data_IF_621138972819
#
_entry.id   IF_621138972819
#
_cell.length_a   1.000
_cell.length_b   1.000
_cell.length_c   1.000
_cell.angle_alpha   90.00
_cell.angle_beta   90.00
_cell.angle_gamma   90.00
#
_symmetry.space_group_name_H-M   'P 1'
#
loop_
_entity.id
_entity.type
_entity.pdbx_description
1 polymer ?
#
# COMPACT_ATOMS: atom_id res chain seq x y z
N UNK A 1 1.35 -21.87 -0.66
CA UNK A 1 1.93 -20.28 -1.48
C UNK A 1 2.59 -20.79 -2.42
N UNK A 2 4.38 -20.84 -1.41
CA UNK A 2 5.32 -21.00 -2.16
C UNK A 2 5.25 -22.26 -3.77
N UNK A 3 4.57 -23.26 -3.44
CA UNK A 3 4.79 -24.15 -4.67
C UNK A 3 3.80 -23.74 -5.33
N UNK A 4 2.71 -22.58 -5.19
CA UNK A 4 1.69 -22.27 -6.23
C UNK A 4 2.69 -21.06 -7.06
N UNK A 5 3.53 -20.42 -6.43
CA UNK A 5 4.54 -19.42 -7.15
C UNK A 5 5.74 -20.18 -7.80
N UNK A 6 5.73 -21.11 -7.79
CA UNK A 6 6.79 -21.71 -8.35
C UNK A 6 6.40 -22.44 -9.63
N UNK A 7 5.17 -22.36 -9.49
CA UNK A 7 4.50 -23.33 -10.60
C UNK A 7 3.15 -22.31 -11.29
N UNK A 8 3.12 -21.57 -11.03
CA UNK A 8 1.67 -21.40 -11.53
C UNK A 8 2.23 -19.35 -12.30
N UNK A 9 1.74 -18.91 -13.41
CA UNK A 9 2.31 -18.05 -14.20
C UNK A 9 1.00 -16.62 -13.68
N UNK A 10 -0.02 -17.17 -13.23
CA UNK A 10 -1.13 -16.49 -12.97
C UNK A 10 -1.66 -17.08 -11.55
N UNK A 11 -1.79 -15.85 -10.59
CA UNK A 11 -2.21 -16.56 -9.07
C UNK A 11 -3.70 -15.48 -9.04
N UNK A 12 -4.90 -16.13 -8.21
CA UNK A 12 -5.95 -15.13 -7.91
C UNK A 12 -6.53 -14.86 -6.40
N UNK A 13 -6.23 -13.84 -6.19
CA UNK A 13 -6.10 -13.10 -4.51
C UNK A 13 -7.84 -13.77 -4.35
N UNK A 14 -8.28 -14.13 -3.30
CA UNK A 14 -9.63 -14.09 -3.31
C UNK A 14 -9.68 -13.26 -1.62
N UNK A 15 -10.17 -12.37 -1.54
CA UNK A 15 -9.82 -12.05 0.12
C UNK A 15 -9.86 -10.57 0.40
N UNK A 16 -9.10 -9.71 0.81
CA UNK A 16 -9.27 -8.53 1.23
C UNK A 16 -7.86 -7.86 1.12
N UNK A 17 -7.22 -6.61 1.57
CA UNK A 17 -6.09 -6.16 1.10
C UNK A 17 -5.02 -6.57 1.70
N UNK A 18 -5.05 -6.64 3.18
CA UNK A 18 -4.09 -7.55 3.34
C UNK A 18 -3.42 -8.90 3.02
N UNK A 19 -4.95 -9.54 2.46
CA UNK A 19 -4.42 -10.89 1.86
C UNK A 19 -3.45 -10.97 0.54
N UNK A 20 -4.18 -9.54 -0.05
CA UNK A 20 -3.49 -9.12 -1.39
C UNK A 20 -2.00 -8.48 -1.26
N UNK A 21 -1.80 -7.85 -0.19
CA UNK A 21 -0.31 -7.32 0.57
C UNK A 21 0.32 -8.29 0.71
N UNK A 22 0.08 -9.52 1.79
CA UNK A 22 0.69 -10.57 2.28
C UNK A 22 1.05 -11.49 0.80
N UNK A 23 -0.19 -11.57 0.00
CA UNK A 23 0.63 -12.10 -1.55
C UNK A 23 1.31 -11.39 -2.08
N UNK A 24 1.85 -10.39 -2.40
CA UNK A 24 2.55 -9.21 -3.41
C UNK A 24 3.97 -9.55 -2.01
N UNK A 25 3.82 -9.40 -0.93
CA UNK A 25 4.99 -9.33 -0.18
C UNK A 25 5.38 -10.31 -0.06
N UNK A 26 5.02 -11.92 0.00
CA UNK A 26 5.65 -12.94 -0.77
C UNK A 26 6.48 -13.31 -2.01
N UNK A 27 5.83 -12.53 -2.54
CA UNK A 27 6.57 -12.71 -4.72
C UNK A 27 7.47 -11.97 -4.47
N UNK A 28 7.66 -10.75 -4.04
CA UNK A 28 8.12 -9.70 -3.66
C UNK A 28 9.42 -10.11 -3.09
N UNK A 29 9.81 -11.21 -2.29
CA UNK A 29 10.43 -12.19 -1.03
C UNK A 29 11.24 -12.93 -2.22
N UNK A 30 10.87 -13.52 -3.30
CA UNK A 30 11.65 -14.76 -3.86
C UNK A 30 11.88 -13.79 -5.14
N UNK A 31 11.30 -12.87 -5.89
CA UNK A 31 12.02 -12.08 -6.63
C UNK A 31 11.10 -12.61 -8.16
N UNK A 32 9.33 -12.65 -7.90
CA UNK A 32 8.67 -13.14 -8.93
C UNK A 32 7.60 -12.58 -8.55
N UNK A 33 7.57 -11.05 -9.03
CA UNK A 33 6.94 -9.97 -9.59
C UNK A 33 6.34 -10.36 -10.79
N UNK A 34 7.14 -11.32 -11.66
CA UNK A 34 6.64 -11.48 -13.13
C UNK A 34 5.29 -12.26 -12.85
N UNK A 35 4.56 -12.63 -12.31
CA UNK A 35 3.39 -13.45 -11.92
C UNK A 35 2.41 -13.18 -11.74
N UNK A 36 1.37 -12.88 -12.83
CA UNK A 36 0.48 -11.95 -12.77
C UNK A 36 -0.71 -12.29 -11.26
N UNK A 37 -1.24 -11.54 -11.21
CA UNK A 37 -1.95 -11.56 -9.72
C UNK A 37 -3.10 -10.72 -10.36
N UNK A 38 -4.43 -11.41 -10.36
CA UNK A 38 -5.82 -11.33 -10.39
C UNK A 38 -6.18 -10.73 -8.81
N UNK A 39 -7.07 -9.64 -8.51
CA UNK A 39 -7.74 -9.58 -7.48
C UNK A 39 -8.68 -9.23 -7.07
N UNK A 40 -9.49 -10.70 -6.63
CA UNK A 40 -11.37 -10.74 -6.45
C UNK A 40 -12.06 -9.99 -4.69
N UNK A 41 -11.97 -9.27 -4.56
CA UNK A 41 -12.65 -9.02 -3.07
C UNK A 41 -14.21 -8.98 -3.31
N UNK A 42 -14.50 -9.18 -2.28
CA UNK A 42 -16.11 -9.13 -2.02
C UNK A 42 -17.22 -8.16 -2.17
N UNK A 43 -16.10 -6.71 -1.52
CA UNK A 43 -17.19 -5.37 -1.54
C UNK A 43 -15.56 -4.77 -1.97
N UNK A 44 -15.77 -3.62 -2.47
CA UNK A 44 -14.83 -2.50 -3.20
C UNK A 44 -13.99 -2.34 -1.62
N UNK A 45 -12.96 -2.16 -1.44
CA UNK A 45 -11.80 -1.92 -0.76
C UNK A 45 -10.73 -0.49 -0.80
N UNK A 46 -10.43 -0.06 -0.46
CA UNK A 46 -8.88 0.85 -0.58
C UNK A 46 -8.26 0.00 -1.93
N UNK A 47 -7.22 -1.04 -1.92
CA UNK A 47 -6.78 -1.22 -2.88
C UNK A 47 -7.60 -1.29 -4.30
N UNK A 48 -8.89 -1.85 -4.07
CA UNK A 48 -9.79 -1.72 -5.34
C UNK A 48 -9.83 -0.17 -6.26
N UNK A 49 -9.78 0.32 -5.18
CA UNK A 49 -9.71 2.41 -5.17
C UNK A 49 -8.64 2.71 -5.66
N UNK A 50 -7.42 2.35 -5.58
CA UNK A 50 -6.14 2.36 -5.85
C UNK A 50 -5.83 1.97 -7.40
N UNK A 51 -6.45 1.50 -7.58
CA UNK A 51 -6.32 0.38 -8.86
C UNK A 51 -7.52 0.03 -10.09
N UNK A 52 -8.25 1.08 -9.65
CA UNK A 52 -9.89 0.55 -10.31
C UNK A 52 -9.78 -0.30 -10.87
N UNK A 53 -10.28 -0.91 -9.55
CA UNK A 53 -10.68 -2.33 -10.08
C UNK A 53 -12.32 -2.90 -9.60
N UNK A 54 -12.68 -3.73 -10.39
CA UNK A 54 -14.17 -4.02 -10.03
C UNK A 54 -13.89 -5.01 -8.43
N UNK A 55 -15.12 -5.15 -8.20
CA UNK A 55 -15.65 -6.13 -6.47
C UNK A 55 -16.71 -6.85 -7.38
N UNK A 56 -16.74 -8.48 -6.56
CA UNK A 56 -17.53 -9.61 -6.34
C UNK A 56 -17.68 -10.51 -7.93
N UNK A 57 -18.72 -10.34 -8.70
CA UNK A 57 -18.36 -11.12 -9.76
C UNK A 57 -17.16 -11.08 -11.07
N UNK A 58 -17.68 -9.33 -10.72
CA UNK A 58 -17.56 -8.91 -12.06
C UNK A 58 -15.31 -8.87 -11.97
N UNK A 59 -15.16 -9.05 -10.82
CA UNK A 59 -13.44 -9.08 -9.84
C UNK A 59 -13.15 -10.43 -10.45
N UNK A 60 -13.97 -11.41 -10.32
CA UNK A 60 -13.56 -12.69 -10.55
C UNK A 60 -13.88 -12.99 -11.81
N UNK A 61 -14.58 -12.57 -12.55
CA UNK A 61 -14.29 -12.57 -14.37
C UNK A 61 -13.57 -11.95 -15.07
N UNK A 62 -12.83 -10.69 -14.76
CA UNK A 62 -11.30 -9.62 -14.72
C UNK A 62 -10.39 -10.81 -14.26
N UNK A 63 -10.28 -11.04 -12.83
CA UNK A 63 -9.07 -12.00 -12.64
C UNK A 63 -9.08 -13.28 -13.69
N UNK A 64 -10.21 -13.85 -14.04
CA UNK A 64 -10.15 -14.73 -15.09
C UNK A 64 -9.24 -14.66 -16.15
N UNK A 65 -10.20 -13.70 -16.95
CA UNK A 65 -10.16 -13.62 -17.99
C UNK A 65 -9.56 -12.36 -18.70
N UNK A 66 -8.61 -11.30 -17.97
CA UNK A 66 -8.10 -9.96 -17.96
C UNK A 66 -6.60 -10.17 -18.54
N UNK A 67 -6.27 -9.26 -19.36
CA UNK A 67 -4.44 -8.97 -19.29
C UNK A 67 -4.11 -8.57 -18.55
N UNK A 68 -2.83 -9.13 -18.07
CA UNK A 68 -2.11 -8.04 -16.76
C UNK A 68 -1.43 -7.11 -17.64
N UNK A 69 -1.16 -5.92 -16.75
CA UNK A 69 -0.60 -4.67 -17.11
C UNK A 69 0.55 -4.88 -15.64
N UNK A 70 1.83 -4.04 -15.91
CA UNK A 70 2.65 -3.57 -15.03
C UNK A 70 1.75 -2.45 -14.55
N UNK A 71 2.50 -2.74 -12.99
CA UNK A 71 1.90 -1.68 -11.69
C UNK A 71 3.22 -1.58 -10.88
N UNK A 72 2.73 -0.32 -10.41
CA UNK A 72 4.00 0.73 -9.32
C UNK A 72 3.59 -0.44 -8.04
N UNK A 73 4.47 -1.37 -7.71
CA UNK A 73 4.35 -2.01 -6.55
C UNK A 73 5.26 -0.84 -5.29
N UNK A 74 3.87 -0.67 -3.95
CA UNK A 74 4.71 0.14 -3.02
C UNK A 74 5.03 -0.42 -2.03
N UNK A 75 5.94 -0.44 -1.83
CA UNK A 75 6.18 -1.25 -0.07
C UNK A 75 7.22 -0.32 0.43
N UNK A 76 7.21 -0.68 1.92
CA UNK A 76 7.90 -0.26 3.01
C UNK A 76 9.27 -0.66 2.86
N UNK A 77 9.69 0.30 4.28
CA UNK A 77 11.29 -0.05 4.52
C UNK A 77 11.38 -1.48 5.72
N UNK A 78 10.15 -1.98 6.16
CA UNK A 78 10.31 -3.12 6.41
C UNK A 78 9.66 -4.63 5.64
N UNK A 79 9.88 -4.53 4.24
CA UNK A 79 9.91 -5.10 2.76
C UNK A 79 8.49 -5.76 2.69
N UNK A 80 7.51 -5.14 3.73
CA UNK A 80 5.89 -5.42 2.87
C UNK A 80 5.50 -4.93 2.16
N UNK A 81 4.59 -5.11 1.33
CA UNK A 81 3.82 -4.04 0.06
C UNK A 81 2.60 -3.66 0.42
N UNK A 82 2.20 -2.29 0.41
CA UNK A 82 1.30 -1.83 0.64
C UNK A 82 0.39 -1.54 -0.66
N UNK A 83 -0.73 -1.94 -0.84
CA UNK A 83 -1.84 -2.20 -1.65
C UNK A 83 -3.14 -1.05 -1.36
N UNK A 84 -3.20 -0.88 -0.83
CA UNK A 84 -4.40 0.04 -0.04
C UNK A 84 -4.03 1.26 0.49
N UNK A 85 -3.95 0.87 2.20
CA UNK A 85 -3.56 2.07 2.92
C UNK A 85 -2.73 2.08 4.06
N UNK A 86 -2.06 2.51 4.03
CA UNK A 86 -0.50 2.68 4.96
C UNK A 86 -1.10 4.13 6.14
N UNK A 87 -0.89 3.48 7.14
CA UNK A 87 -0.87 4.96 8.04
C UNK A 87 0.05 5.12 8.83
N UNK A 88 0.58 6.39 9.41
CA UNK A 88 1.45 6.78 10.46
C UNK A 88 0.62 7.10 11.67
N UNK A 89 0.17 6.32 12.54
CA UNK A 89 -0.71 6.99 14.05
C UNK A 89 0.59 7.31 14.62
N UNK A 90 0.12 8.10 15.81
CA UNK A 90 -0.01 8.31 17.15
C UNK A 90 0.33 7.04 18.03
N UNK A 91 1.35 7.01 18.94
CA UNK A 91 1.80 5.66 19.78
C UNK A 91 1.26 5.96 21.06
N UNK A 92 1.20 5.19 21.85
CA UNK A 92 1.18 5.14 23.34
C UNK A 92 0.24 6.30 23.94
N UNK A 93 -0.99 5.61 23.56
CA UNK A 93 -1.96 6.73 23.52
C UNK A 93 -2.29 7.86 23.30
N UNK A 94 -1.24 8.93 22.58
CA UNK A 94 -0.99 9.72 22.09
C UNK A 94 -2.23 10.60 21.22
N UNK A 95 -2.30 12.13 21.65
CA UNK A 95 -3.33 12.58 20.53
C UNK A 95 -2.51 12.66 19.20
N UNK A 96 -1.47 12.73 19.11
CA UNK A 96 -0.76 13.78 18.29
C UNK A 96 0.38 12.49 18.14
N UNK A 97 0.91 12.49 16.33
CA UNK A 97 2.42 12.29 16.07
C UNK A 97 3.05 13.54 15.38
N UNK A 98 3.87 13.55 16.80
CA UNK A 98 5.21 14.57 16.35
C UNK A 98 6.34 14.50 15.44
N UNK A 99 6.51 15.50 14.67
CA UNK A 99 7.58 15.00 13.38
C UNK A 99 7.88 15.45 12.17
N UNK A 100 8.34 15.14 11.27
CA UNK A 100 8.67 15.52 9.92
C UNK A 100 8.03 14.48 8.61
N UNK A 101 7.12 15.16 7.62
CA UNK A 101 6.70 13.87 6.91
C UNK A 101 7.05 14.68 5.41
N UNK A 102 7.83 13.68 4.35
CA UNK A 102 8.26 14.14 3.49
C UNK A 102 7.88 13.64 2.51
N UNK A 103 7.46 13.56 1.14
CA UNK A 103 7.34 12.94 -0.13
C UNK A 103 7.71 13.50 -1.35
N UNK A 104 9.58 12.61 -1.76
CA UNK A 104 10.23 13.03 -2.42
C UNK A 104 10.75 14.61 -1.91
N UNK A 105 10.81 15.60 -2.09
CA UNK A 105 11.04 16.96 -2.63
C UNK A 105 10.07 17.78 -1.54
N UNK A 106 8.84 17.66 -1.31
CA UNK A 106 7.64 18.39 -1.12
C UNK A 106 7.68 18.17 0.38
N UNK A 107 7.57 19.00 1.56
CA UNK A 107 7.17 18.68 2.97
C UNK A 107 5.78 18.71 2.84
N UNK A 108 5.30 17.31 4.06
CA UNK A 108 3.74 17.10 3.94
C UNK A 108 3.40 17.49 5.27
N UNK A 109 4.40 17.55 6.57
CA UNK A 109 3.86 18.14 7.55
C UNK A 109 5.31 18.40 8.32
N UNK A 110 5.68 19.53 9.47
CA UNK A 110 6.39 19.33 10.22
C UNK A 110 5.59 20.02 11.71
N UNK A 111 5.97 19.32 12.54
CA UNK A 111 5.02 19.72 13.66
C UNK A 111 4.12 18.35 14.17
N UNK A 112 3.43 18.46 14.78
CA UNK A 112 1.98 17.67 15.46
C UNK A 112 1.10 17.50 14.04
N UNK A 113 0.51 16.29 13.82
CA UNK A 113 -0.23 15.63 13.40
C UNK A 113 -1.31 14.69 13.81
N UNK A 114 -2.90 14.71 13.78
CA UNK A 114 -3.36 13.49 14.19
C UNK A 114 -2.84 12.07 13.51
N UNK A 115 -2.99 12.23 12.30
CA UNK A 115 -2.50 11.06 11.47
C UNK A 115 -1.46 11.52 10.29
N UNK A 116 -0.87 10.22 9.48
CA UNK A 116 -0.70 10.73 8.00
C UNK A 116 -1.67 9.31 7.40
N UNK A 117 -2.36 9.62 6.11
CA UNK A 117 -2.37 8.43 4.93
C UNK A 117 -1.32 8.59 4.02
N UNK A 118 -1.32 7.03 3.38
CA UNK A 118 -0.39 6.69 2.28
C UNK A 118 -1.22 5.67 1.54
N UNK A 119 -0.99 5.86 0.34
CA UNK A 119 -1.64 5.00 -0.56
C UNK A 119 -0.58 5.00 -1.98
N UNK A 120 -1.09 3.88 -2.14
CA UNK A 120 -0.89 3.33 -3.63
C UNK A 120 -1.03 4.08 -5.09
N UNK A 121 -0.43 4.36 -5.66
CA UNK A 121 -0.77 4.49 -7.03
C UNK A 121 -0.97 3.72 -7.78
N UNK A 122 -1.81 3.03 -9.16
CA UNK A 122 -1.34 2.10 -10.12
C UNK A 122 -0.51 2.85 -11.21
N UNK A 123 0.03 4.26 -10.91
CA UNK A 123 0.46 4.64 -12.23
C UNK A 123 1.73 5.45 -11.28
N UNK A 124 2.59 5.88 -12.09
CA UNK A 124 3.97 7.21 -11.57
C UNK A 124 3.20 8.27 -11.33
N UNK A 125 3.98 8.72 -9.83
CA UNK A 125 5.31 7.99 -9.39
C UNK A 125 4.61 6.97 -8.49
N UNK A 126 3.53 6.53 -8.11
CA UNK A 126 3.78 4.80 -7.43
C UNK A 126 3.29 5.57 -6.09
N UNK A 127 3.42 6.64 -5.23
CA UNK A 127 3.05 6.54 -3.56
C UNK A 127 2.10 8.27 -3.95
N UNK A 128 1.25 8.69 -2.91
CA UNK A 128 0.51 9.76 -2.52
C UNK A 128 0.14 9.26 -0.69
N UNK A 129 0.58 10.84 -0.16
CA UNK A 129 0.49 10.65 1.11
C UNK A 129 -0.15 12.13 1.37
N UNK A 130 -1.20 11.88 2.51
CA UNK A 130 -1.97 13.59 2.84
C UNK A 130 -2.23 13.10 4.76
N UNK A 131 -2.38 14.56 4.84
CA UNK A 131 -2.79 14.58 6.43
C UNK A 131 -4.30 14.61 6.64
N UNK A 132 -4.70 13.91 6.68
CA UNK A 132 -6.34 14.16 6.83
C UNK A 132 -6.95 14.86 7.98
N UNK A 133 -8.36 15.36 7.58
CA UNK A 133 -8.86 16.47 8.48
C UNK A 133 -9.72 15.51 9.68
N UNK A 134 -10.24 16.35 10.56
CA UNK A 134 -11.08 15.71 11.87
C UNK A 134 -12.16 14.89 11.37
N UNK A 135 -12.71 14.85 10.07
CA UNK A 135 -13.34 13.61 9.57
C UNK A 135 -12.90 12.55 8.38
N UNK A 136 -11.84 12.60 8.38
CA UNK A 136 -11.00 11.44 8.02
C UNK A 136 -10.34 11.97 6.55
N UNK A 137 -10.66 13.40 5.81
CA UNK A 137 -10.97 13.25 4.53
C UNK A 137 -9.38 14.53 4.44
N UNK A 138 -9.00 13.48 3.49
CA UNK A 138 -7.51 14.40 2.92
C UNK A 138 -8.06 15.36 1.71
N UNK A 139 -7.83 16.78 1.97
CA UNK A 139 -7.89 17.92 1.40
C UNK A 139 -6.90 17.85 0.22
N UNK A 140 -5.84 17.85 0.53
CA UNK A 140 -4.28 17.90 -0.24
C UNK A 140 -3.43 16.59 -0.29
N UNK A 141 -3.46 15.55 -1.01
CA UNK A 141 -2.56 15.09 -1.50
C UNK A 141 -1.57 14.90 -2.32
N UNK A 142 -0.30 14.73 -1.99
CA UNK A 142 1.33 15.24 -2.31
C UNK A 142 1.75 13.91 -3.13
N UNK A 143 1.90 13.63 -4.25
CA UNK A 143 2.10 12.39 -5.13
C UNK A 143 3.87 12.22 -4.98
N UNK A 144 4.18 11.03 -5.11
CA UNK A 144 5.95 11.31 -4.79
C UNK A 144 6.32 9.80 -5.18
N UNK A 145 7.54 9.20 -5.39
CA UNK A 145 8.31 7.84 -5.23
C UNK A 145 8.24 7.19 -3.96
N UNK A 146 8.39 8.22 -3.38
CA UNK A 146 8.57 8.14 -1.85
C UNK A 146 8.15 8.92 -0.47
N UNK A 147 7.87 8.44 0.56
CA UNK A 147 7.19 8.94 1.64
C UNK A 147 7.71 8.83 2.66
N UNK A 148 8.45 9.35 3.34
CA UNK A 148 9.23 9.36 4.54
C UNK A 148 8.58 10.67 5.79
N UNK A 149 9.22 9.19 6.84
CA UNK A 149 8.22 10.12 8.18
C UNK A 149 10.02 10.09 9.26
N UNK A 150 10.02 11.32 10.05
CA UNK A 150 11.04 10.98 10.62
C UNK A 150 10.27 11.30 12.13
N UNK A 151 10.54 10.96 13.63
CA UNK A 151 9.54 10.97 14.46
C UNK A 151 10.47 10.75 15.72
N UNK A 152 9.40 11.22 16.87
CA UNK A 152 10.17 10.73 18.10
C UNK A 152 9.25 9.55 18.44
N UNK A 153 8.32 8.88 17.48
CA UNK A 153 7.52 6.95 17.88
C UNK A 153 6.28 7.92 16.98
N UNK A 154 6.40 6.73 15.87
CA UNK A 154 5.04 6.13 15.32
C UNK A 154 4.53 4.73 15.41
N UNK A 155 3.44 4.50 15.23
CA UNK A 155 2.72 3.00 14.75
C UNK A 155 2.07 3.14 13.45
N UNK A 156 3.00 2.30 12.62
CA UNK A 156 2.53 1.99 11.18
C UNK A 156 1.46 0.94 11.09
N UNK A 157 0.75 1.11 10.78
CA UNK A 157 -0.41 0.55 9.68
C UNK A 157 -0.33 0.28 8.46
N UNK A 158 -0.44 -0.87 8.07
CA UNK A 158 -0.56 -1.36 6.40
C UNK A 158 -1.80 -2.35 6.03
N UNK A 159 -2.54 -1.76 5.51
CA UNK A 159 -3.78 -2.68 4.83
C UNK A 159 -4.58 -3.04 6.13
N UNK A 160 -4.50 -2.36 7.48
CA UNK A 160 -5.38 -2.99 8.36
C UNK A 160 -4.41 -3.41 9.22
N UNK A 161 -3.23 -4.17 8.76
CA UNK A 161 -2.32 -4.16 9.81
C UNK A 161 -1.32 -3.66 10.73
N UNK A 162 -1.56 -4.03 11.97
CA UNK A 162 -0.36 -2.72 12.72
C UNK A 162 0.94 -3.35 12.69
N UNK A 163 1.55 -2.51 12.68
CA UNK A 163 3.40 -3.12 13.25
C UNK A 163 3.75 -3.54 14.93
N UNK A 164 4.31 -4.42 15.12
CA UNK A 164 5.32 -5.08 16.34
C UNK A 164 5.50 -3.97 17.07
N UNK A 165 6.05 -2.91 16.65
CA UNK A 165 7.06 -1.96 17.27
C UNK A 165 6.67 -0.29 16.82
N UNK A 166 6.90 0.29 17.62
CA UNK A 166 6.93 1.41 17.74
C UNK A 166 7.74 1.91 16.61
N UNK A 167 8.56 3.16 15.68
CA UNK A 167 9.72 3.10 15.29
C UNK A 167 9.65 4.72 15.25
N UNK A 168 11.03 5.04 14.74
CA UNK A 168 11.33 6.62 15.06
C UNK A 168 11.68 7.57 13.23
N UNK A 169 11.34 6.53 12.16
CA UNK A 169 11.29 6.40 11.09
C UNK A 169 10.30 5.49 10.43
N UNK A 170 9.94 5.86 9.49
CA UNK A 170 9.51 5.10 8.46
C UNK A 170 9.44 5.51 7.00
N UNK A 171 9.68 4.72 5.64
CA UNK A 171 9.29 5.09 4.51
C UNK A 171 8.67 3.86 3.80
N UNK A 172 7.61 4.43 3.22
CA UNK A 172 6.71 4.15 2.10
C UNK A 172 7.20 4.39 0.70
N UNK A 173 7.66 3.60 -0.50
CA UNK A 173 8.36 3.83 -1.58
C UNK A 173 7.88 3.02 -2.72
N UNK A 174 7.59 3.60 -3.92
CA UNK A 174 7.74 2.59 -4.85
C UNK A 174 8.81 1.95 -5.13
N UNK A 175 8.89 0.67 -5.39
CA UNK A 175 10.02 -0.36 -5.61
C UNK A 175 10.46 0.09 -6.88
N UNK A 176 11.51 -0.60 -7.14
CA UNK A 176 11.85 -1.04 -9.08
C UNK A 176 11.08 -1.03 -9.76
N UNK A 177 10.89 -2.82 -9.30
CA UNK A 177 9.93 -3.39 -10.12
C UNK A 177 8.90 -3.20 -10.44
N UNK A 178 7.90 -2.98 -11.38
CA UNK A 178 6.23 -3.32 -11.31
C UNK A 178 5.56 -4.87 -10.86
N UNK A 179 4.66 -4.71 -10.18
CA UNK A 179 3.79 -6.13 -10.21
C UNK A 179 3.08 -6.47 -11.58
N UNK A 180 2.72 -7.53 -12.11
CA UNK A 180 1.82 -7.68 -12.83
C UNK A 180 -0.17 -7.94 -12.66
N UNK A 181 -0.63 -6.75 -12.30
CA UNK A 181 -1.83 -6.52 -12.34
C UNK A 181 -2.77 -7.13 -13.11
N UNK A 182 -3.43 -8.14 -12.75
CA UNK A 182 -5.18 -8.52 -14.10
C UNK A 182 -5.86 -7.41 -13.76
N UNK A 183 -6.20 -6.72 -14.42
CA UNK A 183 -7.14 -5.90 -14.53
C UNK A 183 -8.25 -6.20 -15.38
#
# INVERSE_FOLDING_TARGET
MDAAIARYRRLVVVGGDADLAQTLTRLLRVDRLDVEVGYVPQRRTPATAAYRLPAGWRAARRARRGAAAPVPLVRDDAGTALVGVGRWLPVDGAAVLHGEGIVDDAALFDGDVAEVLIEPMGTAPGVRAGVPDRRGRVRRWVAGRAAQLGTTGALVVRDGSYSSRTVKRSTFYRHIEDWRLVG
#
